data_IF_440976982201
#
_entry.id   IF_440976982201
#
_cell.length_a   1.000
_cell.length_b   1.000
_cell.length_c   1.000
_cell.angle_alpha   90.00
_cell.angle_beta   90.00
_cell.angle_gamma   90.00
#
_symmetry.space_group_name_H-M   'P 1'
#
loop_
_entity.id
_entity.type
_entity.pdbx_description
1 polymer ?
#
# COMPACT_ATOMS: atom_id res chain seq x y z
N UNK A 1 30.87 2.23 9.45
CA UNK A 1 30.39 1.28 10.25
C UNK A 1 29.45 -0.07 9.28
N UNK A 2 30.19 -0.98 9.30
CA UNK A 2 28.81 -1.99 8.47
C UNK A 2 27.86 -2.50 9.07
N UNK A 3 26.84 -2.69 8.49
CA UNK A 3 25.53 -3.20 9.08
C UNK A 3 25.20 -4.23 8.86
N UNK A 4 25.80 -5.40 10.24
CA UNK A 4 26.01 -6.44 9.76
C UNK A 4 24.65 -7.04 9.71
N UNK A 5 24.59 -8.14 8.28
CA UNK A 5 23.07 -8.33 8.89
C UNK A 5 22.80 -9.63 9.51
N UNK A 6 21.94 -9.59 9.77
CA UNK A 6 21.24 -10.10 11.25
C UNK A 6 21.08 -11.12 11.35
N UNK A 7 20.73 -12.17 10.00
CA UNK A 7 20.13 -13.25 9.95
C UNK A 7 20.94 -14.03 8.80
N UNK A 8 21.89 -13.22 8.39
CA UNK A 8 23.38 -14.00 6.99
C UNK A 8 22.74 -13.68 5.63
N UNK A 9 21.47 -13.39 5.49
CA UNK A 9 20.78 -13.52 4.05
C UNK A 9 21.59 -12.81 3.14
N UNK A 10 21.86 -13.45 1.62
CA UNK A 10 22.90 -13.06 0.70
C UNK A 10 21.60 -12.23 -0.05
N UNK A 11 22.08 -11.79 -1.28
CA UNK A 11 20.84 -11.12 -2.08
C UNK A 11 20.87 -9.37 -2.23
N UNK A 12 20.12 -8.93 -3.55
CA UNK A 12 20.07 -7.39 -3.91
C UNK A 12 18.89 -7.03 -2.82
N UNK A 13 19.05 -5.91 -1.96
CA UNK A 13 17.76 -5.20 -1.06
C UNK A 13 17.48 -3.77 -1.95
N UNK A 14 16.53 -3.31 -1.65
CA UNK A 14 15.60 -2.13 -1.27
C UNK A 14 15.34 -1.74 0.05
N UNK A 15 15.83 -0.17 0.52
CA UNK A 15 15.72 0.47 1.74
C UNK A 15 14.79 1.25 1.33
N UNK A 16 14.02 1.68 2.27
CA UNK A 16 12.88 2.27 2.16
C UNK A 16 12.45 2.80 3.93
N UNK A 17 13.09 4.04 3.66
CA UNK A 17 13.09 5.08 5.03
C UNK A 17 11.76 6.34 4.61
N UNK A 18 11.87 6.81 6.37
CA UNK A 18 10.78 8.08 6.21
C UNK A 18 11.13 9.05 5.11
N UNK A 19 10.34 9.75 5.12
CA UNK A 19 10.41 10.96 3.80
C UNK A 19 10.78 11.97 4.77
N UNK A 20 11.89 12.93 4.25
CA UNK A 20 12.02 14.15 4.85
C UNK A 20 11.10 15.33 5.48
N UNK A 21 9.83 14.95 4.36
CA UNK A 21 7.98 15.44 4.26
C UNK A 21 7.25 14.25 4.12
N UNK A 22 6.30 14.06 4.96
CA UNK A 22 5.61 13.46 4.70
C UNK A 22 3.92 13.94 4.41
N UNK A 23 3.76 12.89 3.77
CA UNK A 23 2.19 13.53 3.29
C UNK A 23 1.50 13.14 3.60
N UNK A 24 0.29 14.18 4.17
CA UNK A 24 -1.03 13.74 5.02
C UNK A 24 -1.32 12.69 4.57
N UNK A 25 -1.58 11.60 5.71
CA UNK A 25 -2.12 9.77 5.40
C UNK A 25 -1.23 8.86 5.17
N UNK A 26 0.26 9.67 5.44
CA UNK A 26 1.42 8.92 4.95
C UNK A 26 1.43 7.63 5.87
N UNK A 27 1.58 6.33 6.15
CA UNK A 27 2.25 5.72 7.15
C UNK A 27 3.39 6.45 7.47
N UNK A 28 4.25 5.84 9.04
CA UNK A 28 5.16 6.06 9.29
C UNK A 28 5.81 4.34 8.29
N UNK A 29 7.42 4.62 8.41
CA UNK A 29 7.90 2.99 8.10
C UNK A 29 7.65 2.04 9.00
N UNK A 30 7.88 2.46 10.42
CA UNK A 30 7.59 1.35 11.18
C UNK A 30 5.93 0.84 11.37
N UNK A 31 5.06 1.58 11.24
CA UNK A 31 3.50 1.31 11.07
C UNK A 31 3.64 0.60 9.47
N UNK A 32 4.21 1.11 8.66
CA UNK A 32 4.06 0.25 7.11
C UNK A 32 5.05 -0.98 7.32
N UNK A 33 6.00 -1.46 8.19
CA UNK A 33 6.58 -2.36 7.89
C UNK A 33 5.70 -3.59 8.77
N UNK A 34 4.62 -2.78 10.01
CA UNK A 34 3.64 -4.31 10.76
C UNK A 34 2.69 -4.80 9.39
N UNK A 35 2.61 -3.40 8.76
CA UNK A 35 1.30 -3.88 7.68
C UNK A 35 1.70 -4.86 6.60
N UNK A 36 3.17 -4.52 6.10
CA UNK A 36 3.72 -5.39 4.98
C UNK A 36 3.70 -6.77 5.62
N UNK A 37 4.04 -6.82 6.67
CA UNK A 37 4.42 -8.25 7.47
C UNK A 37 3.22 -9.09 8.01
N UNK A 38 2.05 -8.54 8.30
CA UNK A 38 0.39 -8.97 8.51
C UNK A 38 0.01 -9.70 6.80
N UNK A 39 0.27 -8.41 6.08
CA UNK A 39 -0.43 -8.61 4.85
C UNK A 39 0.81 -10.25 4.02
N UNK A 40 1.61 -10.15 4.04
CA UNK A 40 2.90 -11.42 4.12
C UNK A 40 2.25 -12.65 4.65
N UNK A 41 1.95 -12.26 5.88
CA UNK A 41 1.51 -13.58 6.82
C UNK A 41 0.49 -14.14 6.47
N UNK A 42 -0.99 -13.39 5.62
CA UNK A 42 -1.73 -13.58 5.04
C UNK A 42 -1.98 -14.06 3.73
N UNK A 43 -0.67 -14.09 3.25
CA UNK A 43 -0.53 -14.84 2.02
C UNK A 43 -0.40 -14.00 0.56
N UNK A 44 -0.27 -12.43 1.01
CA UNK A 44 0.12 -11.59 0.24
C UNK A 44 1.57 -11.34 -0.92
N UNK A 45 1.71 -11.74 -2.15
CA UNK A 45 2.82 -11.87 -3.16
C UNK A 45 3.86 -10.77 -2.84
N UNK A 46 4.02 -10.85 -1.87
CA UNK A 46 5.32 -9.44 -1.79
C UNK A 46 6.42 -10.00 -0.62
N UNK A 47 7.50 -9.11 -0.73
CA UNK A 47 8.99 -9.34 0.45
C UNK A 47 8.54 -9.55 1.54
N UNK A 48 9.05 -10.22 2.46
CA UNK A 48 8.58 -9.57 3.61
C UNK A 48 9.31 -8.22 4.09
N UNK A 49 9.08 -7.25 4.63
CA UNK A 49 9.84 -6.22 5.26
C UNK A 49 10.42 -6.20 6.62
N UNK A 50 12.11 -6.53 6.26
CA UNK A 50 13.27 -6.99 7.21
C UNK A 50 13.95 -5.72 8.14
N UNK A 51 14.62 -6.11 8.73
CA UNK A 51 15.81 -5.33 9.50
C UNK A 51 15.08 -3.39 9.77
N UNK A 52 14.24 -3.66 9.86
CA UNK A 52 13.37 -1.99 10.57
C UNK A 52 14.58 -1.66 11.61
N UNK A 53 15.40 -0.74 11.51
CA UNK A 53 16.08 0.38 12.28
C UNK A 53 15.77 1.36 11.96
N UNK A 54 16.41 2.17 13.58
CA UNK A 54 15.78 3.84 13.98
C UNK A 54 17.23 4.40 13.03
N UNK A 55 17.25 5.44 13.01
CA UNK A 55 18.44 6.08 12.87
C UNK A 55 19.65 5.71 11.11
N UNK A 56 18.91 5.23 10.62
CA UNK A 56 19.81 4.31 9.27
C UNK A 56 19.98 5.63 8.46
N UNK A 57 19.32 6.00 8.18
CA UNK A 57 19.13 7.05 7.23
C UNK A 57 19.33 8.35 7.32
N UNK A 58 18.72 9.11 9.00
CA UNK A 58 18.75 10.05 9.79
C UNK A 58 18.44 10.17 10.53
N UNK A 59 19.14 10.59 11.48
CA UNK A 59 18.56 10.78 13.50
C UNK A 59 17.13 10.51 13.57
N UNK A 60 16.55 9.72 14.23
CA UNK A 60 14.98 9.63 14.81
C UNK A 60 14.21 9.19 13.49
N UNK A 61 14.44 8.96 11.99
CA UNK A 61 14.00 8.14 11.10
C UNK A 61 14.18 7.12 11.07
N UNK A 62 12.85 5.69 10.67
CA UNK A 62 12.81 4.68 11.12
C UNK A 62 13.02 3.92 8.75
N UNK A 63 14.01 3.17 9.30
CA UNK A 63 13.82 2.28 7.39
C UNK A 63 13.69 0.79 7.82
N UNK A 64 13.04 0.60 7.03
CA UNK A 64 13.15 -1.25 6.42
C UNK A 64 14.03 -1.35 5.24
N UNK A 65 14.40 -2.63 4.70
CA UNK A 65 14.87 -3.06 4.14
C UNK A 65 14.00 -4.39 3.31
N UNK A 66 13.85 -4.82 2.20
CA UNK A 66 12.97 -5.56 1.31
C UNK A 66 13.93 -6.12 0.43
N UNK A 67 13.55 -7.60 0.13
CA UNK A 67 14.12 -8.32 -1.24
C UNK A 67 13.92 -7.22 -2.50
N UNK A 68 14.98 -6.94 -3.30
CA UNK A 68 14.61 -6.41 -4.76
C UNK A 68 14.48 -7.51 -5.29
N UNK A 69 13.34 -7.23 -6.04
CA UNK A 69 12.47 -8.37 -6.88
C UNK A 69 12.90 -7.87 -8.47
N UNK A 70 12.75 -8.57 -9.35
CA UNK A 70 12.60 -8.32 -10.97
C UNK A 70 10.85 -7.68 -10.84
N UNK A 71 11.62 -7.36 -12.13
CA UNK A 71 9.82 -6.78 -13.22
C UNK A 71 9.79 -5.30 -13.72
N UNK A 72 8.72 -5.21 -13.45
CA UNK A 72 8.22 -3.79 -14.04
C UNK A 72 7.15 -3.31 -13.60
N UNK A 73 6.92 -1.89 -13.41
CA UNK A 73 6.06 -1.18 -12.63
C UNK A 73 5.60 -0.36 -13.13
N UNK A 74 6.51 0.19 -14.31
CA UNK A 74 5.92 1.30 -15.21
C UNK A 74 4.38 0.61 -16.38
N UNK A 75 3.00 1.63 -15.50
CA UNK A 75 2.02 1.34 -16.03
C UNK A 75 1.78 1.42 -17.40
N UNK A 76 2.66 2.35 -18.02
CA UNK A 76 2.29 2.59 -19.72
C UNK A 76 3.18 0.98 -20.47
N UNK A 77 4.32 0.55 -19.79
CA UNK A 77 4.56 -0.47 -20.58
C UNK A 77 3.92 -1.87 -19.95
N UNK A 78 3.73 -1.95 -18.90
CA UNK A 78 2.43 -3.18 -18.14
C UNK A 78 1.50 -3.25 -19.03
N UNK A 79 1.29 -2.14 -19.90
CA UNK A 79 -0.27 -2.22 -20.42
C UNK A 79 -0.44 -2.66 -21.73
N UNK A 80 1.10 -2.39 -22.43
CA UNK A 80 1.24 -2.32 -24.18
C UNK A 80 2.59 -3.27 -24.59
N UNK A 81 3.54 -3.34 -23.09
CA UNK A 81 5.17 -3.99 -23.88
C UNK A 81 4.53 -5.79 -24.28
N UNK A 82 4.61 -6.04 -25.68
CA UNK A 82 4.22 -7.46 -25.99
C UNK A 82 5.08 -8.69 -25.18
N UNK A 83 6.32 -8.09 -24.50
CA UNK A 83 7.20 -9.17 -23.57
C UNK A 83 6.33 -9.44 -22.33
N UNK A 84 5.10 -8.86 -22.27
CA UNK A 84 3.74 -8.45 -20.84
C UNK A 84 2.61 -9.03 -21.28
N UNK A 85 2.27 -9.33 -22.16
CA UNK A 85 1.20 -10.45 -23.09
C UNK A 85 0.91 -11.84 -21.66
N UNK A 86 1.34 -12.26 -21.56
CA UNK A 86 0.61 -13.32 -21.00
C UNK A 86 0.70 -13.03 -19.79
N UNK A 87 1.56 -12.05 -18.81
CA UNK A 87 1.44 -11.63 -17.48
C UNK A 87 0.31 -10.94 -17.45
N UNK A 88 0.02 -10.26 -18.74
CA UNK A 88 -1.28 -9.10 -18.72
C UNK A 88 -2.73 -10.56 -18.44
N UNK A 89 -2.43 -11.43 -18.92
CA UNK A 89 -3.92 -12.16 -19.19
C UNK A 89 -3.84 -12.67 -17.59
N UNK A 90 -3.01 -13.25 -16.91
CA UNK A 90 -3.02 -13.78 -15.77
C UNK A 90 -3.31 -12.88 -14.61
N UNK A 91 -2.84 -11.34 -15.31
CA UNK A 91 -2.87 -10.85 -13.99
C UNK A 91 -4.45 -10.34 -13.16
N UNK A 92 -5.97 -10.60 -13.72
CA UNK A 92 -6.69 -11.12 -13.20
C UNK A 92 -7.08 -11.17 -12.19
N UNK A 93 -6.58 -12.44 -12.49
CA UNK A 93 -6.43 -14.27 -11.38
C UNK A 93 -5.65 -13.94 -10.09
N UNK A 94 -4.04 -13.01 -10.47
CA UNK A 94 -3.49 -13.71 -9.71
C UNK A 94 -3.75 -11.36 -8.54
N UNK A 95 -4.17 -10.77 -9.00
CA UNK A 95 -4.59 -9.35 -8.79
C UNK A 95 -5.69 -9.47 -7.23
N UNK A 96 -6.45 -10.73 -8.12
CA UNK A 96 -7.74 -11.34 -7.35
C UNK A 96 -7.17 -11.72 -5.65
N UNK A 97 -6.21 -13.00 -6.41
CA UNK A 97 -5.72 -13.57 -5.05
C UNK A 97 -4.90 -12.73 -4.12
N UNK A 98 -4.24 -11.48 -4.59
CA UNK A 98 -3.54 -10.77 -3.65
C UNK A 98 -4.45 -10.00 -2.86
N UNK A 99 -5.56 -9.34 -3.41
CA UNK A 99 -6.18 -8.87 -2.50
C UNK A 99 -7.37 -9.34 -1.86
N UNK A 100 -7.70 -10.85 -2.30
CA UNK A 100 -8.00 -11.53 -1.36
C UNK A 100 -6.80 -12.00 -0.38
N UNK A 101 -5.87 -12.01 -0.48
CA UNK A 101 -5.12 -12.36 0.62
C UNK A 101 -5.01 -11.01 1.33
N UNK A 102 -4.49 -10.22 1.36
CA UNK A 102 -4.89 -8.81 2.10
C UNK A 102 -5.97 -8.30 2.94
N UNK A 103 -7.54 -9.17 2.02
CA UNK A 103 -8.26 -8.51 2.47
C UNK A 103 -8.74 -9.59 4.18
N UNK A 104 -8.05 -10.50 3.99
CA UNK A 104 -8.65 -11.29 5.35
C UNK A 104 -7.46 -11.31 6.27
N UNK A 105 -6.67 -10.09 6.32
CA UNK A 105 -6.35 -9.52 7.23
C UNK A 105 -7.65 -8.38 7.65
N UNK A 106 -8.06 -8.99 9.35
CA UNK A 106 -9.12 -7.94 9.64
C UNK A 106 -8.82 -7.66 11.41
N UNK A 107 -9.17 -6.55 11.85
CA UNK A 107 -8.85 -6.18 13.48
C UNK A 107 -8.98 -7.51 14.45
N UNK A 108 -9.96 -8.25 13.88
CA UNK A 108 -10.43 -9.35 14.75
C UNK A 108 -9.47 -10.25 14.88
N UNK A 109 -8.87 -9.96 13.73
CA UNK A 109 -7.53 -11.06 13.87
C UNK A 109 -6.33 -10.99 13.82
N UNK A 110 -5.93 -9.39 13.56
CA UNK A 110 -4.86 -8.98 13.21
C UNK A 110 -4.42 -7.40 13.60
N UNK A 111 -3.66 -7.37 15.15
CA UNK A 111 -3.68 -6.07 15.94
C UNK A 111 -2.66 -4.81 14.82
N UNK A 112 -3.13 -4.00 14.55
CA UNK A 112 -2.52 -2.95 13.66
C UNK A 112 -2.24 -1.68 14.06
N UNK A 113 -1.16 -1.19 13.74
CA UNK A 113 -0.43 0.57 13.82
C UNK A 113 -1.83 1.60 13.56
N UNK A 114 -2.79 0.75 12.90
CA UNK A 114 -3.69 1.38 12.14
C UNK A 114 -5.68 2.07 12.44
N UNK A 115 -5.48 3.40 12.36
CA UNK A 115 -7.14 3.91 12.90
C UNK A 115 -8.16 2.21 12.52
N UNK A 116 -8.88 1.73 13.46
CA UNK A 116 -10.05 1.28 12.92
C UNK A 116 -11.37 2.00 13.45
N UNK A 117 -11.74 2.71 11.87
CA UNK A 117 -13.26 3.26 12.03
C UNK A 117 -14.16 3.11 12.53
N UNK A 118 -14.91 2.71 13.17
CA UNK A 118 -16.44 1.84 13.18
C UNK A 118 -16.96 2.25 12.00
N UNK A 119 -17.10 3.29 11.12
CA UNK A 119 -17.50 3.05 9.65
C UNK A 119 -16.49 4.19 8.93
N UNK A 120 -16.02 3.09 8.07
CA UNK A 120 -14.91 3.42 7.28
C UNK A 120 -15.19 4.04 6.23
N UNK A 121 -16.64 4.03 5.77
CA UNK A 121 -17.03 4.66 4.13
C UNK A 121 -17.00 6.03 5.08
N UNK A 122 -17.62 6.35 6.34
CA UNK A 122 -17.82 7.88 6.25
C UNK A 122 -16.61 8.65 6.95
N UNK A 123 -15.61 8.02 7.59
CA UNK A 123 -14.58 8.34 8.03
C UNK A 123 -13.62 9.02 6.91
N UNK A 124 -13.80 8.22 5.34
CA UNK A 124 -13.30 8.14 4.50
C UNK A 124 -13.82 9.64 3.71
N UNK A 125 -15.36 9.51 3.52
CA UNK A 125 -16.28 10.99 3.14
C UNK A 125 -15.95 12.11 3.75
N UNK A 126 -15.83 12.32 4.92
CA UNK A 126 -15.45 13.22 5.62
C UNK A 126 -13.57 13.55 5.70
N UNK A 127 -12.47 13.08 5.51
CA UNK A 127 -11.37 13.43 5.22
C UNK A 127 -11.44 13.97 3.64
N UNK A 128 -12.69 13.12 2.77
CA UNK A 128 -12.52 13.72 1.64
C UNK A 128 -12.83 15.35 1.39
N UNK A 129 -14.23 15.57 2.17
CA UNK A 129 -14.21 16.92 2.26
C UNK A 129 -13.49 17.91 3.23
N UNK A 130 -13.44 17.52 3.90
CA UNK A 130 -12.13 18.45 4.98
C UNK A 130 -10.56 18.88 3.85
N UNK A 131 -10.43 17.75 2.81
CA UNK A 131 -9.46 17.69 2.25
C UNK A 131 -10.15 18.86 0.83
N UNK A 132 -10.88 18.99 0.28
CA UNK A 132 -11.29 19.79 -0.38
C UNK A 132 -11.81 21.33 0.12
N UNK A 133 -11.96 21.31 1.31
CA UNK A 133 -12.48 22.72 1.98
C UNK A 133 -10.96 23.40 2.10
N UNK A 134 -10.32 22.57 2.46
CA UNK A 134 -8.65 23.43 2.42
C UNK A 134 -8.35 23.80 0.68
N UNK A 135 -8.89 23.44 0.12
CA UNK A 135 -8.50 24.30 -1.17
C UNK A 135 -8.35 25.40 -2.21
N UNK A 136 -7.44 25.70 -2.08
CA UNK A 136 -7.32 27.56 -2.20
C UNK A 136 -8.61 27.98 -3.48
N UNK A 137 -9.42 26.96 -4.05
CA UNK A 137 -10.41 27.51 -4.97
C UNK A 137 -11.43 25.99 -5.11
N UNK A 138 -12.79 26.70 -5.46
CA UNK A 138 -13.44 25.86 -5.68
C UNK A 138 -13.25 25.07 -6.86
N UNK A 139 -14.02 23.91 -6.56
CA UNK A 139 -13.92 22.56 -7.39
C UNK A 139 -15.28 21.92 -7.68
N UNK A 140 -16.11 22.68 -8.41
CA UNK A 140 -17.52 22.54 -8.67
C UNK A 140 -18.06 20.98 -8.94
N UNK A 141 -16.79 19.74 -9.94
CA UNK A 141 -17.26 18.69 -10.50
C UNK A 141 -16.76 17.52 -9.00
N UNK A 142 -15.69 17.87 -8.52
CA UNK A 142 -15.58 17.19 -7.43
C UNK A 142 -16.62 17.75 -6.11
N UNK A 143 -17.25 18.76 -6.16
CA UNK A 143 -18.45 19.03 -4.94
C UNK A 143 -19.45 18.48 -5.21
N UNK A 144 -19.84 18.12 -6.88
CA UNK A 144 -21.03 17.45 -6.58
C UNK A 144 -20.42 16.16 -7.03
N UNK A 145 -19.60 15.94 -7.32
CA UNK A 145 -19.11 14.19 -6.86
C UNK A 145 -19.22 13.54 -5.37
N UNK A 146 -18.76 14.70 -4.33
CA UNK A 146 -19.02 14.28 -2.80
C UNK A 146 -20.23 14.43 -2.60
N UNK A 147 -20.73 15.14 -2.76
CA UNK A 147 -22.24 15.21 -2.72
C UNK A 147 -23.46 14.02 -3.15
N UNK A 148 -22.98 13.76 -4.66
CA UNK A 148 -23.34 12.54 -5.15
C UNK A 148 -22.79 10.99 -4.28
N UNK A 149 -21.44 11.02 -3.47
CA UNK A 149 -21.11 10.09 -2.80
C UNK A 149 -21.87 10.06 -1.35
N UNK A 150 -21.93 11.27 -0.98
CA UNK A 150 -22.89 11.34 0.54
C UNK A 150 -24.52 11.11 0.58
N UNK A 151 -25.13 11.14 -0.85
CA UNK A 151 -26.30 10.57 -0.73
C UNK A 151 -26.67 9.00 -1.04
N UNK A 152 -25.48 8.41 -2.15
CA UNK A 152 -25.74 7.16 -2.33
C UNK A 152 -24.54 5.98 -1.57
N UNK A 153 -24.50 6.48 0.05
CA UNK A 153 -23.78 5.59 0.60
C UNK A 153 -23.61 4.10 0.55
N UNK A 154 -22.66 3.06 0.14
CA UNK A 154 -23.06 1.65 0.19
C UNK A 154 -23.22 1.51 1.73
N UNK A 155 -23.77 0.20 1.89
CA UNK A 155 -24.29 -0.28 3.62
C UNK A 155 -23.07 -0.67 3.77
N UNK A 156 -22.74 -0.84 5.35
CA UNK A 156 -21.40 -0.81 6.10
C UNK A 156 -21.40 -2.79 5.66
N UNK A 157 -19.92 -2.69 5.55
CA UNK A 157 -19.91 -4.39 5.10
C UNK A 157 -18.42 -4.27 6.12
N UNK A 158 -17.92 -5.43 6.07
CA UNK A 158 -16.62 -5.99 7.15
C UNK A 158 -15.60 -5.42 6.87
N UNK A 159 -15.10 -4.81 7.98
CA UNK A 159 -13.69 -3.87 8.12
C UNK A 159 -12.37 -4.64 7.81
N UNK A 160 -12.00 -4.36 6.46
CA UNK A 160 -10.73 -5.42 6.61
C UNK A 160 -9.61 -4.68 5.99
N UNK A 161 -8.25 -4.77 5.79
CA UNK A 161 -7.19 -4.29 5.49
C UNK A 161 -7.19 -3.42 3.88
N UNK A 162 -6.91 -2.69 3.46
CA UNK A 162 -6.98 -2.14 2.06
C UNK A 162 -5.32 -1.44 1.94
N UNK A 163 -5.16 -1.81 0.46
CA UNK A 163 -4.17 -1.25 -0.14
C UNK A 163 -3.93 0.08 -0.12
N UNK A 164 -4.66 0.69 -0.51
CA UNK A 164 -5.34 1.80 -0.15
C UNK A 164 -4.85 2.99 -1.74
N UNK A 165 -3.88 1.44 -2.60
CA UNK A 165 -3.31 2.41 -3.73
C UNK A 165 -2.87 0.95 -4.55
N UNK A 166 -3.91 0.83 -4.67
CA UNK A 166 -3.75 -0.59 -5.79
C UNK A 166 -3.98 -0.71 -7.11
N UNK A 167 -3.07 -0.20 -7.43
CA UNK A 167 -2.46 -0.49 -9.33
C UNK A 167 -1.08 -0.88 -9.79
N UNK A 168 -1.54 -0.39 -10.82
CA UNK A 168 -0.50 -0.82 -12.05
C UNK A 168 0.72 -0.55 -11.81
N UNK A 169 0.74 0.64 -11.25
CA UNK A 169 2.41 1.24 -10.78
C UNK A 169 2.61 1.11 -9.15
N UNK A 170 2.06 0.65 -8.35
CA UNK A 170 2.49 -0.18 -7.42
C UNK A 170 2.60 -1.92 -7.59
N UNK A 171 2.66 -2.04 -8.61
CA UNK A 171 2.23 -3.96 -8.74
C UNK A 171 3.96 -4.03 -9.46
N UNK A 172 4.20 -5.02 -9.65
CA UNK A 172 5.43 -5.72 -10.04
C UNK A 172 5.43 -6.93 -11.09
N UNK A 173 5.37 -6.80 -12.37
CA UNK A 173 5.04 -7.77 -13.45
C UNK A 173 6.43 -8.59 -13.94
N UNK A 174 6.48 -9.85 -14.31
CA UNK A 174 7.13 -10.65 -14.87
C UNK A 174 6.45 -10.82 -16.58
N UNK A 175 7.25 -11.44 -17.06
CA UNK A 175 6.70 -11.76 -18.27
C UNK A 175 5.91 -13.50 -18.25
N UNK A 176 6.12 -13.84 -17.28
CA UNK A 176 5.55 -15.21 -17.13
C UNK A 176 3.96 -14.84 -16.09
N UNK A 177 3.76 -13.82 -15.54
CA UNK A 177 2.79 -13.07 -14.41
C UNK A 177 3.51 -12.64 -12.62
#
# INVERSE_FOLDING_TARGET
>A
MGVSRPDGVEGAFVIRGDPAVALPGSLGRREEHEVINAAVAAGAPTPAARWLTEGLLRPGAWAYTMALLPGVTLGAKVTRDPALAAARERAPSQLAEALTAIHTVTPERVTLPLPVPKDPVAASLDALRETMERLPCARPAQAAGLAWLLKNRPPPGEITLVHGDFRTGNLLFEPEG
#
